data_IF_462263797659
#
_entry.id   IF_462263797659
#
_cell.length_a   1.000
_cell.length_b   1.000
_cell.length_c   1.000
_cell.angle_alpha   90.00
_cell.angle_beta   90.00
_cell.angle_gamma   90.00
#
_symmetry.space_group_name_H-M   'P 1'
#
loop_
_entity.id
_entity.type
_entity.pdbx_description
1 polymer ?
#
# COMPACT_ATOMS: atom_id res chain seq x y z
N UNK A 1 6.40 -6.77 8.83
CA UNK A 1 6.69 -6.11 7.72
C UNK A 1 5.70 -6.24 6.30
N UNK A 2 5.12 -5.48 6.22
CA UNK A 2 3.92 -5.74 4.63
C UNK A 2 4.99 -5.45 3.54
N UNK A 3 4.13 -5.47 2.57
CA UNK A 3 4.90 -5.45 1.21
C UNK A 3 4.72 -4.19 0.45
N UNK A 4 4.26 -3.03 0.91
CA UNK A 4 3.45 -1.84 0.62
C UNK A 4 4.70 -1.12 -0.01
N UNK A 5 5.41 -0.51 0.85
CA UNK A 5 7.07 -0.21 0.28
C UNK A 5 7.60 -0.84 -0.66
N UNK A 6 7.18 -1.87 -0.92
CA UNK A 6 8.18 -3.07 -1.96
C UNK A 6 7.35 -2.46 -3.11
N UNK A 7 6.41 -3.02 -3.12
CA UNK A 7 5.00 -2.67 -3.94
C UNK A 7 5.21 -1.14 -4.66
N UNK A 8 5.30 -0.10 -3.66
CA UNK A 8 5.41 1.22 -4.73
C UNK A 8 6.66 1.10 -5.03
N UNK A 9 7.99 0.78 -4.70
CA UNK A 9 9.27 1.28 -5.29
C UNK A 9 9.01 0.14 -6.36
N UNK A 10 8.31 -1.31 -6.44
CA UNK A 10 8.00 -1.91 -8.00
C UNK A 10 7.81 -0.67 -8.88
N UNK A 11 7.01 -0.07 -8.71
CA UNK A 11 6.10 0.65 -9.89
C UNK A 11 6.28 2.05 -9.81
N UNK A 12 7.54 2.48 -9.14
CA UNK A 12 8.28 3.87 -9.25
C UNK A 12 7.94 5.15 -8.72
N UNK A 13 7.07 4.85 -7.95
CA UNK A 13 6.43 6.45 -6.45
C UNK A 13 7.24 6.15 -5.69
N UNK A 14 7.72 7.70 -4.95
CA UNK A 14 7.84 8.13 -3.72
C UNK A 14 6.82 7.67 -2.70
N UNK A 15 6.81 8.08 -1.56
CA UNK A 15 5.79 7.94 -0.34
C UNK A 15 5.04 9.23 -0.41
N UNK A 16 5.38 10.41 -1.28
CA UNK A 16 4.81 11.66 -1.31
C UNK A 16 3.91 11.47 -2.89
N UNK A 17 4.53 10.21 -3.78
CA UNK A 17 3.46 9.90 -4.83
C UNK A 17 2.67 9.02 -4.91
N UNK A 18 2.92 8.21 -3.36
CA UNK A 18 2.02 7.25 -3.13
C UNK A 18 0.68 8.04 -2.66
N UNK A 19 1.27 8.83 -1.43
CA UNK A 19 0.25 9.95 -0.65
C UNK A 19 -0.98 10.19 -1.69
N UNK A 20 -0.38 11.31 -2.70
CA UNK A 20 -1.30 11.72 -3.80
C UNK A 20 -2.08 10.52 -4.83
N UNK A 21 -1.54 9.48 -5.00
CA UNK A 21 -2.49 8.67 -5.97
C UNK A 21 -3.58 8.00 -5.27
N UNK A 22 -3.36 7.84 -3.60
CA UNK A 22 -4.45 7.39 -2.76
C UNK A 22 -5.20 8.03 -1.99
N UNK A 23 -4.89 9.43 -2.29
CA UNK A 23 -5.53 10.97 -1.60
C UNK A 23 -5.63 10.97 0.08
N UNK A 24 -4.26 11.04 0.08
CA UNK A 24 -3.71 11.58 1.71
C UNK A 24 -3.07 12.70 1.59
N UNK A 25 -3.19 13.77 2.27
CA UNK A 25 -2.35 14.93 2.71
C UNK A 25 -0.89 14.97 2.40
N UNK A 26 -0.44 13.72 3.09
CA UNK A 26 1.01 14.13 4.05
C UNK A 26 1.57 12.56 3.34
N UNK A 27 2.65 12.14 3.05
CA UNK A 27 4.12 11.46 2.89
C UNK A 27 3.96 10.54 4.26
N UNK A 28 4.01 11.38 5.48
CA UNK A 28 4.34 10.72 6.47
C UNK A 28 2.61 9.34 6.92
N UNK A 29 1.86 9.42 6.23
CA UNK A 29 0.53 8.86 6.51
C UNK A 29 1.51 7.55 6.02
N UNK A 30 1.81 7.53 4.38
CA UNK A 30 2.62 6.76 3.41
C UNK A 30 3.60 5.83 4.81
N UNK A 31 4.06 6.33 5.15
CA UNK A 31 5.57 6.20 5.65
C UNK A 31 5.17 5.26 7.33
N UNK A 32 3.27 5.76 7.72
CA UNK A 32 2.85 4.86 8.61
C UNK A 32 2.58 3.48 8.36
N UNK A 33 2.09 3.18 7.15
CA UNK A 33 1.43 2.34 6.67
C UNK A 33 2.45 1.34 6.12
N UNK A 34 3.57 1.81 5.92
CA UNK A 34 5.07 0.46 5.32
C UNK A 34 5.23 0.44 7.16
N UNK A 35 5.10 0.96 7.85
CA UNK A 35 5.66 0.69 9.15
C UNK A 35 4.64 -0.17 10.28
N UNK A 36 3.32 -0.79 9.41
CA UNK A 36 2.32 -1.84 10.36
C UNK A 36 1.19 -0.48 10.92
N UNK A 37 1.24 0.53 10.58
CA UNK A 37 0.29 1.37 10.82
C UNK A 37 -1.23 1.20 10.64
N UNK A 38 -2.16 1.45 11.02
CA UNK A 38 -3.59 0.90 10.60
C UNK A 38 -3.98 1.54 9.32
N UNK A 39 -4.62 0.78 8.54
CA UNK A 39 -4.59 1.47 7.04
C UNK A 39 -6.46 1.37 7.16
N UNK A 40 -7.08 2.63 6.63
CA UNK A 40 -8.66 2.88 6.39
C UNK A 40 -8.86 1.64 5.34
N UNK A 41 -9.95 1.21 5.38
CA UNK A 41 -10.49 0.56 3.97
C UNK A 41 -10.66 0.66 3.28
N UNK A 42 -10.68 2.55 2.74
CA UNK A 42 -10.55 2.87 2.08
C UNK A 42 -9.65 3.10 1.11
N UNK A 43 -8.75 3.18 1.94
CA UNK A 43 -6.82 3.36 1.49
C UNK A 43 -6.33 2.20 1.14
N UNK A 44 -7.03 0.89 2.01
CA UNK A 44 -6.37 -0.35 1.27
C UNK A 44 -7.32 -0.69 0.00
N UNK A 45 -8.36 -0.76 -0.58
CA UNK A 45 -8.77 -0.71 -1.46
C UNK A 45 -7.68 -0.27 -2.68
N UNK A 46 -7.79 1.44 -2.38
CA UNK A 46 -7.06 2.27 -3.80
C UNK A 46 -5.30 1.48 -3.65
N UNK A 47 -4.95 0.99 -2.82
CA UNK A 47 -3.71 0.52 -3.04
C UNK A 47 -3.45 -0.77 -3.14
N UNK A 48 -4.84 -1.48 -3.45
CA UNK A 48 -5.22 -2.96 -4.03
C UNK A 48 -4.90 -2.70 -5.32
N UNK A 49 -6.15 -1.48 -5.66
CA UNK A 49 -6.34 -1.25 -7.12
C UNK A 49 -4.90 -0.88 -7.94
N UNK A 50 -4.14 0.41 -7.46
CA UNK A 50 -3.00 0.70 -7.51
C UNK A 50 -1.74 -0.30 -7.75
N UNK A 51 -2.05 -1.25 -7.24
CA UNK A 51 -0.68 -1.99 -6.96
C UNK A 51 -1.10 -3.48 -8.01
N UNK A 52 -1.88 -3.64 -8.42
CA UNK A 52 -3.06 -4.87 -8.81
C UNK A 52 -2.68 -6.04 -8.11
N UNK A 53 -2.56 -6.07 -6.79
CA UNK A 53 -2.28 -7.44 -5.54
C UNK A 53 -4.03 -7.19 -4.71
N UNK A 54 -3.67 -8.58 -4.28
CA UNK A 54 -4.72 -8.45 -3.14
C UNK A 54 -4.67 -7.58 -1.73
N UNK A 55 -5.64 -7.41 -1.29
CA UNK A 55 -5.54 -6.80 0.33
C UNK A 55 -4.80 -7.98 1.34
N UNK A 56 -4.83 -9.33 1.58
CA UNK A 56 -4.47 -10.03 2.11
C UNK A 56 -2.87 -10.26 2.28
N UNK A 57 -2.47 -9.65 0.73
CA UNK A 57 -0.91 -9.81 0.41
C UNK A 57 -0.14 -8.50 1.28
N UNK A 58 -1.28 -7.35 1.08
CA UNK A 58 -0.96 -5.72 1.50
C UNK A 58 -0.56 -6.11 3.18
N UNK A 59 -1.44 -6.67 3.67
CA UNK A 59 -2.12 -7.00 5.26
C UNK A 59 -0.59 -7.95 5.65
N UNK A 60 0.01 -8.52 4.48
CA UNK A 60 1.22 -9.66 5.12
C UNK A 60 0.45 -10.44 5.50
N UNK A 61 -1.00 -11.29 5.32
CA UNK A 61 -1.36 -12.36 5.32
C UNK A 61 -1.13 -13.78 4.62
N UNK A 62 -0.60 -13.49 3.81
CA UNK A 62 -0.03 -14.21 2.48
C UNK A 62 1.15 -13.59 1.81
N UNK A 63 1.78 -14.95 1.14
CA UNK A 63 3.01 -14.28 -0.02
C UNK A 63 2.55 -14.00 -1.13
N UNK A 64 1.17 -14.62 -1.40
CA UNK A 64 0.83 -14.81 -2.74
C UNK A 64 0.69 -13.21 -3.44
N UNK A 65 0.62 -12.43 -4.13
CA UNK A 65 0.38 -11.20 -4.22
C UNK A 65 -0.52 -11.25 -5.24
N UNK A 66 -1.62 -12.25 -5.86
CA UNK A 66 -2.17 -12.22 -6.85
C UNK A 66 -3.51 -12.66 -6.19
N UNK A 67 -4.27 -12.18 -6.39
CA UNK A 67 -5.75 -13.05 -6.05
C UNK A 67 -6.30 -13.61 -7.27
N UNK A 68 -6.42 -15.18 -6.62
CA UNK A 68 -6.36 -16.30 -7.81
C UNK A 68 -8.05 -16.36 -7.85
#
# INVERSE_FOLDING_TARGET
MNPIASERVRIGLSQEDLAEKIGLKSRTTVASYENGGEIPCSKLVAMTHLFKCSADYLLGLTDNRTVS
#
